data_IF_409040154037
#
_entry.id   IF_409040154037
#
_cell.length_a   1.000
_cell.length_b   1.000
_cell.length_c   1.000
_cell.angle_alpha   90.00
_cell.angle_beta   90.00
_cell.angle_gamma   90.00
#
_symmetry.space_group_name_H-M   'P 1'
#
loop_
_entity.id
_entity.type
_entity.pdbx_description
1 polymer ?
#
# COMPACT_ATOMS: atom_id res chain seq x y z
N UNK A 1 -37.23 -73.00 32.52
CA UNK A 1 -36.80 -72.56 30.95
C UNK A 1 -36.28 -71.16 30.22
N UNK A 2 -35.35 -70.84 30.45
CA UNK A 2 -34.21 -69.98 30.33
C UNK A 2 -34.30 -68.89 28.74
N UNK A 3 -34.65 -67.90 28.58
CA UNK A 3 -34.62 -67.01 27.68
C UNK A 3 -33.43 -65.64 27.56
N UNK A 4 -32.44 -65.58 26.83
CA UNK A 4 -31.49 -65.26 27.11
C UNK A 4 -31.75 -63.83 26.04
N UNK A 5 -31.25 -62.44 27.24
CA UNK A 5 -31.20 -61.43 26.18
C UNK A 5 -29.67 -60.76 25.58
N UNK A 6 -29.87 -61.08 24.64
CA UNK A 6 -28.84 -60.58 23.90
C UNK A 6 -28.52 -59.71 23.61
N UNK A 7 -27.34 -58.97 24.70
CA UNK A 7 -26.42 -57.50 24.23
C UNK A 7 -25.89 -57.23 23.36
N UNK A 8 -26.36 -56.12 22.44
CA UNK A 8 -25.53 -55.89 21.07
C UNK A 8 -24.62 -54.83 21.45
N UNK A 9 -23.33 -55.19 21.63
CA UNK A 9 -22.22 -53.89 21.78
C UNK A 9 -22.23 -53.18 20.33
N UNK A 10 -22.72 -52.34 20.31
CA UNK A 10 -22.80 -51.04 19.00
C UNK A 10 -21.34 -50.53 19.16
N UNK A 11 -20.12 -50.79 18.05
CA UNK A 11 -18.81 -50.19 17.91
C UNK A 11 -19.09 -48.96 17.46
N UNK A 12 -18.68 -47.62 18.51
CA UNK A 12 -18.82 -46.47 17.98
C UNK A 12 -17.79 -46.37 17.20
N UNK A 13 -17.98 -46.26 15.44
CA UNK A 13 -16.47 -45.35 14.64
C UNK A 13 -16.52 -44.35 14.69
N UNK A 14 -15.56 -43.76 15.77
CA UNK A 14 -15.28 -42.66 15.68
C UNK A 14 -14.52 -41.90 14.47
N UNK A 15 -15.41 -40.84 13.84
CA UNK A 15 -15.20 -39.85 12.73
C UNK A 15 -14.67 -39.38 13.20
N UNK A 16 -12.81 -39.33 12.13
CA UNK A 16 -11.85 -38.38 12.69
C UNK A 16 -12.47 -37.49 12.09
N UNK A 17 -12.93 -36.07 12.27
CA UNK A 17 -13.01 -34.44 11.82
C UNK A 17 -11.99 -34.65 11.06
N UNK A 18 -11.62 -33.61 9.57
CA UNK A 18 -10.47 -33.43 8.82
C UNK A 18 -9.94 -32.55 9.49
N UNK A 19 -8.51 -32.70 9.26
CA UNK A 19 -8.02 -31.36 9.63
C UNK A 19 -8.27 -29.94 8.33
N UNK A 20 -7.91 -28.98 9.21
CA UNK A 20 -8.75 -27.59 8.16
C UNK A 20 -7.29 -27.69 7.36
N UNK A 21 -8.12 -27.88 5.77
CA UNK A 21 -6.81 -27.75 4.83
C UNK A 21 -6.90 -25.93 4.85
N UNK A 22 -5.60 -25.34 5.29
CA UNK A 22 -5.20 -24.31 4.31
C UNK A 22 -5.47 -23.99 3.22
N UNK A 23 -6.17 -22.93 2.56
CA UNK A 23 -7.33 -22.32 1.63
C UNK A 23 -5.86 -22.34 0.54
N UNK A 24 -6.35 -22.21 -0.79
CA UNK A 24 -5.39 -21.89 -2.21
C UNK A 24 -4.74 -20.69 -2.09
N UNK A 25 -5.09 -19.42 -1.17
CA UNK A 25 -4.97 -18.00 -0.52
C UNK A 25 -3.50 -17.88 0.29
N UNK A 26 -3.17 -19.15 0.56
CA UNK A 26 -2.31 -19.21 1.97
C UNK A 26 -0.63 -19.37 1.22
N UNK A 27 -1.15 -20.20 -0.10
CA UNK A 27 0.46 -20.20 -0.95
C UNK A 27 0.43 -18.66 -1.35
N UNK A 28 -0.28 -17.98 -1.98
CA UNK A 28 -0.17 -16.75 -3.06
C UNK A 28 0.33 -15.97 -2.56
N UNK A 29 0.92 -15.34 -0.94
CA UNK A 29 1.20 -14.45 -0.17
C UNK A 29 2.29 -15.07 0.91
N UNK A 30 3.53 -15.12 1.56
CA UNK A 30 4.29 -15.02 2.48
C UNK A 30 4.16 -13.71 2.98
N UNK A 31 4.15 -13.41 4.29
CA UNK A 31 4.21 -12.11 5.06
C UNK A 31 4.27 -12.21 6.45
N UNK A 32 5.33 -10.76 6.80
CA UNK A 32 6.17 -11.39 7.79
C UNK A 32 6.45 -9.90 8.28
N UNK A 33 6.64 -9.36 9.64
CA UNK A 33 7.16 -7.87 10.04
C UNK A 33 8.48 -8.46 9.69
N UNK A 34 9.91 -7.35 9.27
CA UNK A 34 11.01 -7.18 9.61
C UNK A 34 11.22 -6.45 11.12
N UNK A 35 12.03 -6.90 11.66
CA UNK A 35 12.19 -6.26 13.39
C UNK A 35 12.73 -5.01 13.25
N UNK A 36 14.08 -4.82 12.13
CA UNK A 36 14.66 -3.79 12.06
C UNK A 36 15.62 -3.38 13.55
N UNK A 37 15.60 -1.59 13.28
CA UNK A 37 16.18 -1.19 14.67
C UNK A 37 16.21 0.65 15.10
N UNK A 38 16.14 0.98 15.82
CA UNK A 38 16.41 1.74 16.71
C UNK A 38 17.04 3.00 16.20
N UNK A 39 16.63 4.38 15.86
CA UNK A 39 17.55 5.01 15.09
C UNK A 39 18.02 6.21 15.70
N UNK A 40 18.48 6.99 15.55
CA UNK A 40 19.13 8.06 16.49
C UNK A 40 18.19 9.16 17.23
N UNK A 41 16.97 9.51 16.23
CA UNK A 41 16.18 10.30 16.76
C UNK A 41 15.12 9.55 17.76
N UNK A 42 15.32 8.61 18.05
CA UNK A 42 14.39 7.43 18.93
C UNK A 42 13.11 6.57 18.16
N UNK A 43 12.92 7.05 17.21
CA UNK A 43 11.77 6.08 16.25
C UNK A 43 12.54 4.94 15.68
N UNK A 44 11.39 4.22 15.52
CA UNK A 44 12.20 2.66 15.14
C UNK A 44 12.12 2.79 13.90
N UNK A 45 12.79 1.88 12.89
CA UNK A 45 12.86 1.62 11.54
C UNK A 45 12.47 0.12 11.86
N UNK A 46 11.08 -0.31 11.06
CA UNK A 46 10.68 -1.65 10.70
C UNK A 46 10.84 -1.74 9.19
N UNK A 47 9.48 -2.99 9.27
CA UNK A 47 9.47 -2.88 7.59
C UNK A 47 8.20 -4.25 7.80
N UNK A 48 6.88 -4.33 6.49
CA UNK A 48 6.39 -5.20 6.58
C UNK A 48 6.91 -5.99 4.97
N UNK A 49 7.18 -7.19 4.90
CA UNK A 49 7.59 -7.94 4.18
C UNK A 49 6.64 -8.63 3.56
N UNK A 50 6.20 -8.54 2.31
CA UNK A 50 5.13 -9.17 1.58
C UNK A 50 6.48 -10.31 0.25
N UNK A 51 5.86 -11.47 -0.07
CA UNK A 51 6.65 -12.34 -0.51
C UNK A 51 5.39 -13.12 -1.64
N UNK A 52 4.67 -12.28 -2.58
CA UNK A 52 3.86 -12.82 -3.80
C UNK A 52 4.57 -13.82 -4.29
N UNK A 53 3.96 -15.24 -4.39
CA UNK A 53 4.01 -16.36 -5.60
C UNK A 53 4.21 -16.19 -6.68
N UNK A 54 4.93 -16.74 -7.75
CA UNK A 54 5.05 -16.20 -9.13
C UNK A 54 3.88 -15.99 -9.90
N UNK A 55 3.05 -14.80 -10.42
CA UNK A 55 2.73 -14.46 -11.27
C UNK A 55 1.75 -13.67 -10.41
N UNK A 56 1.82 -13.87 -9.03
CA UNK A 56 1.03 -13.02 -8.14
C UNK A 56 1.70 -11.85 -8.08
N UNK A 57 0.32 -10.58 -7.34
CA UNK A 57 0.87 -9.15 -7.98
C UNK A 57 -0.08 -8.74 -6.34
N UNK A 58 0.32 -7.53 -5.18
CA UNK A 58 -0.29 -7.15 -4.58
C UNK A 58 -0.32 -5.57 -4.97
N UNK A 59 -1.23 -4.65 -4.33
CA UNK A 59 -1.38 -3.28 -4.65
C UNK A 59 -0.64 -1.90 -4.10
N UNK A 60 -0.11 -1.34 -4.73
CA UNK A 60 0.31 0.01 -4.11
C UNK A 60 -0.59 0.94 -3.09
N UNK A 61 -0.35 1.59 -2.77
CA UNK A 61 -1.60 2.60 -1.83
C UNK A 61 -2.60 3.21 -2.51
N UNK A 62 -1.91 3.73 -3.83
CA UNK A 62 -3.34 4.32 -4.74
C UNK A 62 -2.77 3.95 -6.18
N UNK A 63 -3.39 2.51 -6.19
CA UNK A 63 -3.33 1.53 -6.89
C UNK A 63 -4.22 1.70 -8.48
N UNK A 64 -5.23 2.62 -8.46
CA UNK A 64 -6.27 2.81 -9.91
C UNK A 64 -7.20 2.37 -9.34
N UNK A 65 -7.89 2.75 -10.16
CA UNK A 65 -9.83 1.95 -10.40
C UNK A 65 -9.96 0.71 -10.20
N UNK A 66 -8.91 0.01 -10.82
CA UNK A 66 -9.22 -1.65 -10.24
C UNK A 66 -8.68 -2.45 -9.12
N UNK A 67 -7.81 -1.48 -8.22
CA UNK A 67 -7.08 -2.33 -7.14
C UNK A 67 -7.87 -2.07 -5.70
N UNK A 68 -6.95 -3.03 -5.01
CA UNK A 68 -7.30 -3.12 -3.76
C UNK A 68 -6.18 -2.30 -3.22
N UNK A 69 -6.19 -1.10 -2.62
CA UNK A 69 -5.05 -0.83 -1.48
C UNK A 69 -5.40 -1.59 -0.38
N UNK A 70 -4.13 -1.87 -0.12
CA UNK A 70 -3.89 -2.47 1.62
C UNK A 70 -4.44 -1.28 2.54
N UNK A 71 -4.70 -1.77 3.59
CA UNK A 71 -4.88 -0.94 4.95
C UNK A 71 -4.87 -1.41 6.23
N UNK A 72 -4.49 -0.61 6.77
CA UNK A 72 -3.41 -0.99 8.17
C UNK A 72 -4.16 -0.50 9.55
N UNK A 73 -4.53 -1.82 10.60
CA UNK A 73 -5.20 -1.64 11.68
C UNK A 73 -3.71 -2.14 12.81
N UNK A 74 -3.45 -0.93 13.45
CA UNK A 74 -2.47 -1.73 14.13
C UNK A 74 -2.90 -1.41 15.73
N UNK A 75 -4.23 -1.32 16.26
CA UNK A 75 -4.99 -1.12 17.48
C UNK A 75 -4.18 -2.28 18.81
N UNK A 76 -3.93 -3.46 18.01
CA UNK A 76 -3.45 -4.40 18.87
C UNK A 76 -2.02 -4.07 19.41
N UNK A 77 -1.16 -3.16 18.78
CA UNK A 77 -0.22 -2.98 19.64
C UNK A 77 -0.25 -2.16 21.14
N UNK A 78 1.55 -2.47 21.25
CA UNK A 78 1.78 -1.73 22.89
C UNK A 78 2.91 -1.30 22.44
N UNK A 79 2.85 0.20 23.18
CA UNK A 79 4.09 1.44 23.21
C UNK A 79 4.16 1.92 21.78
N UNK A 80 2.99 1.91 20.90
CA UNK A 80 3.13 2.06 19.41
C UNK A 80 2.28 3.57 19.42
N UNK A 81 3.23 5.00 18.73
CA UNK A 81 2.29 6.26 18.98
C UNK A 81 1.55 6.71 17.77
N UNK A 82 2.75 5.96 16.44
CA UNK A 82 2.38 6.54 15.32
C UNK A 82 3.34 5.86 14.07
N UNK A 83 2.62 5.18 13.23
CA UNK A 83 3.26 4.37 11.84
C UNK A 83 3.32 5.76 10.86
N UNK A 84 4.37 5.55 9.98
CA UNK A 84 4.52 6.31 8.99
C UNK A 84 5.38 5.40 7.81
N UNK A 85 4.39 4.91 7.00
CA UNK A 85 5.12 4.23 5.54
C UNK A 85 5.91 4.98 4.62
N UNK A 86 7.11 4.11 4.12
CA UNK A 86 7.72 4.80 3.37
C UNK A 86 7.93 3.70 2.44
N UNK A 87 6.88 4.22 1.29
CA UNK A 87 6.13 3.54 0.13
C UNK A 87 7.48 3.44 -0.93
N UNK A 88 7.93 2.05 -1.50
CA UNK A 88 8.95 2.06 -2.20
C UNK A 88 8.15 2.21 -4.00
N UNK A 89 8.84 2.85 -4.70
CA UNK A 89 8.71 2.82 -6.41
C UNK A 89 7.37 1.58 -6.68
N UNK A 90 6.40 2.12 -7.05
CA UNK A 90 5.68 0.85 -6.96
C UNK A 90 5.88 1.09 -8.80
N UNK A 91 5.11 -0.02 -9.53
CA UNK A 91 5.50 -0.54 -11.26
C UNK A 91 4.09 0.27 -11.38
N UNK A 92 3.62 0.02 -12.57
CA UNK A 92 2.53 0.11 -13.29
C UNK A 92 2.36 -1.06 -14.10
N UNK A 93 1.04 -2.03 -13.92
CA UNK A 93 0.81 -2.98 -13.90
C UNK A 93 -0.30 -3.21 -15.08
N UNK A 94 -0.19 -4.19 -16.68
CA UNK A 94 -1.42 -4.09 -16.98
C UNK A 94 -2.02 -5.42 -16.54
N UNK A 95 -3.27 -5.15 -16.52
CA UNK A 95 -4.27 -6.59 -15.96
C UNK A 95 -5.38 -6.93 -16.44
N UNK A 96 -5.13 -7.09 -17.48
CA UNK A 96 -6.13 -7.50 -18.18
C UNK A 96 -6.99 -6.31 -19.28
N UNK A 97 -6.07 -5.93 -19.51
CA UNK A 97 -6.43 -4.50 -20.51
C UNK A 97 -6.63 -3.31 -19.40
N UNK A 98 -6.87 -3.08 -17.94
CA UNK A 98 -6.85 -2.07 -17.06
C UNK A 98 -5.33 -2.10 -16.29
N UNK A 99 -4.88 -0.98 -16.36
CA UNK A 99 -3.52 -0.30 -15.83
C UNK A 99 -4.01 -0.53 -14.41
N UNK A 100 -3.42 -1.05 -13.38
CA UNK A 100 -2.92 -0.86 -12.20
C UNK A 100 -1.69 -0.65 -11.40
N UNK A 101 -1.97 -0.02 -10.27
CA UNK A 101 -0.06 0.48 -9.64
C UNK A 101 0.17 -0.73 -8.30
N UNK A 102 1.15 -0.95 -8.24
CA UNK A 102 1.37 -2.47 -7.53
C UNK A 102 2.86 -2.95 -7.36
N UNK A 103 3.45 -3.83 -6.95
CA UNK A 103 4.19 -4.67 -7.07
C UNK A 103 4.50 -6.40 -7.49
N UNK A 104 5.08 -6.76 -7.63
CA UNK A 104 5.31 -8.13 -8.16
C UNK A 104 6.66 -8.62 -7.19
N UNK A 105 6.93 -10.02 -7.20
CA UNK A 105 7.32 -10.91 -6.73
C UNK A 105 7.50 -10.64 -4.99
N UNK A 106 8.43 -9.62 -4.64
CA UNK A 106 8.70 -9.39 -3.33
C UNK A 106 8.66 -7.67 -3.23
N UNK A 107 7.94 -6.96 -2.14
CA UNK A 107 7.78 -5.99 -1.64
C UNK A 107 8.09 -5.79 0.12
N UNK A 108 9.24 -5.06 0.21
CA UNK A 108 9.24 -4.64 1.35
C UNK A 108 8.99 -3.06 1.50
N UNK A 109 7.81 -3.19 2.86
CA UNK A 109 7.12 -1.58 2.74
C UNK A 109 8.29 -0.97 4.41
N UNK A 110 9.35 -0.42 4.31
CA UNK A 110 9.27 0.58 5.58
C UNK A 110 8.51 0.96 6.06
N UNK A 111 8.76 1.22 7.31
CA UNK A 111 7.89 1.98 8.37
C UNK A 111 8.70 2.72 9.37
N UNK A 112 8.40 3.44 9.69
CA UNK A 112 9.04 4.95 10.87
C UNK A 112 7.70 4.75 11.62
N UNK A 113 8.27 4.33 13.07
CA UNK A 113 7.34 3.93 14.13
C UNK A 113 7.50 4.72 15.31
N UNK A 114 7.20 5.54 15.80
CA UNK A 114 7.00 6.53 16.85
C UNK A 114 6.23 5.89 17.76
N UNK A 115 7.36 5.10 19.41
CA UNK A 115 6.93 4.95 20.33
C UNK A 115 6.18 5.99 20.85
N UNK A 116 5.41 5.14 22.04
CA UNK A 116 4.95 5.92 23.15
C UNK A 116 5.69 6.26 23.87
N UNK A 117 6.66 5.30 24.29
CA UNK A 117 7.72 5.62 25.52
C UNK A 117 8.54 5.57 24.87
N UNK A 118 9.49 6.61 24.85
CA UNK A 118 11.03 6.57 24.47
C UNK A 118 11.99 5.54 24.94
N UNK A 119 12.83 4.76 24.26
CA UNK A 119 13.63 4.03 25.07
C UNK A 119 13.41 2.39 25.01
N UNK A 120 11.91 2.47 25.06
CA UNK A 120 11.05 1.00 25.69
C UNK A 120 11.19 0.08 23.96
N UNK A 121 10.82 -0.88 24.42
CA UNK A 121 10.43 -2.08 23.07
C UNK A 121 8.93 -1.65 22.59
N UNK A 122 8.56 -2.24 21.37
CA UNK A 122 7.26 -1.80 20.86
C UNK A 122 6.67 -3.24 20.54
N UNK A 123 6.00 -3.81 20.81
CA UNK A 123 4.83 -5.11 20.59
C UNK A 123 4.17 -4.86 19.24
N UNK A 124 4.59 -4.57 18.11
CA UNK A 124 3.74 -4.26 16.85
C UNK A 124 2.98 -5.64 16.71
N UNK A 125 1.80 -5.53 16.55
CA UNK A 125 0.48 -5.72 16.26
C UNK A 125 -0.02 -5.44 14.56
N UNK A 126 -0.50 -5.96 13.79
CA UNK A 126 -0.60 -5.44 12.17
C UNK A 126 -1.93 -6.28 12.17
N UNK A 127 -3.37 -6.19 11.42
CA UNK A 127 -3.91 -6.35 11.09
C UNK A 127 -3.49 -5.77 9.84
N UNK A 128 -3.65 -6.40 8.24
CA UNK A 128 -3.65 -5.64 7.12
C UNK A 128 -4.62 -6.37 6.16
N UNK A 129 -5.92 -5.75 5.94
CA UNK A 129 -6.18 -5.52 4.72
C UNK A 129 -6.23 -5.77 3.20
N UNK A 130 -5.71 -6.87 2.77
CA UNK A 130 -5.54 -5.64 1.06
C UNK A 130 -5.19 -6.86 -0.08
N UNK A 131 -5.16 -6.61 -1.69
CA UNK A 131 -5.20 -7.79 -2.32
C UNK A 131 -4.66 -7.87 -3.02
N UNK A 132 -4.51 -9.06 -3.66
CA UNK A 132 -3.39 -10.17 -4.00
C UNK A 132 -4.57 -10.68 -5.57
N UNK A 133 -3.72 -10.52 -6.29
CA UNK A 133 -3.99 -10.68 -7.59
C UNK A 133 -3.11 -11.51 -8.94
N UNK A 134 -4.00 -12.48 -9.14
CA UNK A 134 -3.30 -13.42 -10.53
C UNK A 134 -4.15 -13.23 -11.68
N UNK A 135 -4.97 -14.32 -12.01
CA UNK A 135 -6.39 -14.24 -13.05
C UNK A 135 -7.38 -13.90 -12.38
N UNK A 136 -7.29 -13.66 -11.12
CA UNK A 136 -8.69 -13.08 -10.44
C UNK A 136 -8.13 -12.43 -9.49
N UNK A 137 -8.99 -10.87 -8.50
CA UNK A 137 -7.94 -10.24 -7.64
C UNK A 137 -8.87 -10.92 -6.09
N UNK A 138 -8.49 -10.68 -5.56
CA UNK A 138 -8.84 -11.50 -4.33
C UNK A 138 -8.18 -10.65 -2.91
N UNK A 139 -9.61 -10.18 -1.93
CA UNK A 139 -9.28 -9.35 -1.17
C UNK A 139 -8.72 -10.28 0.70
N UNK A 140 -7.54 -10.02 0.85
CA UNK A 140 -7.00 -11.15 2.45
C UNK A 140 -6.79 -10.08 3.06
N UNK A 141 -6.64 -10.82 4.17
CA UNK A 141 -6.56 -10.01 5.88
C UNK A 141 -5.46 -11.32 6.19
N UNK A 142 -4.38 -10.46 6.83
CA UNK A 142 -3.08 -11.01 7.12
C UNK A 142 -3.00 -10.06 9.03
N UNK A 143 -2.73 -11.57 9.82
CA UNK A 143 -2.33 -11.08 11.06
C UNK A 143 -0.80 -11.08 11.16
N UNK A 144 -0.09 -10.00 11.68
CA UNK A 144 1.15 -10.03 11.79
C UNK A 144 1.69 -9.65 13.11
N UNK A 145 2.40 -10.27 13.84
CA UNK A 145 2.78 -9.49 15.47
C UNK A 145 4.38 -9.66 14.95
N UNK A 146 4.99 -9.00 15.83
CA UNK A 146 6.58 -9.03 16.11
C UNK A 146 7.27 -7.81 17.11
N UNK A 147 8.05 -8.40 18.29
CA UNK A 147 8.82 -7.39 19.39
C UNK A 147 9.67 -6.69 18.47
N UNK A 148 9.45 -5.36 18.47
CA UNK A 148 10.64 -4.39 18.30
C UNK A 148 11.48 -3.92 18.95
N UNK A 149 12.76 -4.56 19.09
CA UNK A 149 13.97 -4.26 20.25
C UNK A 149 14.07 -2.69 20.38
N UNK A 150 14.28 -2.06 21.42
CA UNK A 150 14.85 -1.05 21.74
C UNK A 150 16.38 -0.95 22.09
N UNK A 151 16.70 -2.04 21.86
CA UNK A 151 18.39 -2.00 22.25
C UNK A 151 19.09 -2.44 20.21
N UNK A 152 18.71 -2.65 19.51
CA UNK A 152 19.02 -3.07 18.27
C UNK A 152 19.33 -1.34 17.24
N UNK A 153 20.18 -1.12 17.20
CA UNK A 153 20.69 -0.35 16.52
C UNK A 153 21.19 -0.32 15.07
N UNK A 154 21.97 -0.99 14.49
CA UNK A 154 22.50 -1.56 13.27
C UNK A 154 21.38 -1.86 11.90
N UNK A 155 21.39 -0.95 11.41
CA UNK A 155 20.39 -0.90 10.12
C UNK A 155 20.90 -2.58 9.24
N UNK A 156 19.10 -2.74 8.90
CA UNK A 156 19.15 -4.07 8.21
C UNK A 156 19.10 -3.31 6.44
N UNK A 157 19.95 -4.10 5.70
CA UNK A 157 20.38 -3.71 4.79
C UNK A 157 19.56 -4.37 3.83
N UNK A 158 18.20 -4.56 3.99
CA UNK A 158 16.89 -4.99 3.38
C UNK A 158 16.00 -3.65 3.16
N UNK A 159 15.82 -3.47 4.42
CA UNK A 159 15.00 -2.45 4.72
C UNK A 159 15.52 -1.30 4.18
N UNK A 160 17.02 -0.87 4.62
CA UNK A 160 17.79 0.28 4.20
C UNK A 160 17.48 0.56 2.42
N UNK A 161 17.96 -0.69 1.55
CA UNK A 161 17.59 -0.69 0.15
C UNK A 161 16.44 -0.57 -0.34
N UNK A 162 15.07 -0.59 0.56
CA UNK A 162 13.57 -0.69 0.34
C UNK A 162 13.32 0.76 0.80
N UNK A 163 13.93 1.40 1.77
CA UNK A 163 13.76 2.97 1.89
C UNK A 163 14.59 3.66 0.71
N UNK A 164 15.69 3.12 0.18
CA UNK A 164 16.37 3.89 -1.07
C UNK A 164 15.59 3.76 -2.51
N UNK A 165 14.61 2.80 -2.31
CA UNK A 165 13.95 2.73 -3.58
C UNK A 165 12.66 3.43 -3.67
N UNK A 166 12.42 4.71 -2.47
CA UNK A 166 11.24 5.42 -2.39
C UNK A 166 11.23 5.86 -3.87
N UNK A 167 10.14 6.85 -4.44
CA UNK A 167 10.22 7.55 -5.05
C UNK A 167 11.00 9.00 -4.61
N UNK A 168 11.67 9.78 -5.84
CA UNK A 168 12.36 11.04 -5.77
C UNK A 168 11.23 11.74 -5.45
N UNK A 169 12.14 12.61 -4.34
CA UNK A 169 11.17 14.02 -4.09
C UNK A 169 11.97 15.09 -5.22
N UNK A 170 10.98 16.11 -4.94
CA UNK A 170 10.78 16.78 -6.32
C UNK A 170 12.69 17.64 -6.60
N UNK A 171 13.22 17.81 -5.87
CA UNK A 171 14.80 18.15 -5.77
C UNK A 171 15.46 17.20 -6.48
N UNK A 172 15.32 15.75 -5.82
CA UNK A 172 15.83 15.14 -6.38
C UNK A 172 15.95 14.32 -7.78
N UNK A 173 14.93 14.98 -8.56
CA UNK A 173 14.26 14.54 -9.86
C UNK A 173 14.37 15.88 -10.77
N UNK A 174 14.66 16.97 -10.07
CA UNK A 174 14.98 18.10 -11.20
C UNK A 174 13.55 18.83 -11.41
N UNK A 175 12.48 18.87 -10.53
CA UNK A 175 10.38 19.72 -10.41
C UNK A 175 11.06 20.46 -10.42
N UNK A 176 10.56 21.46 -11.60
CA UNK A 176 10.37 22.89 -11.13
C UNK A 176 9.10 23.04 -11.02
N UNK A 177 8.15 24.05 -12.09
CA UNK A 177 6.86 24.10 -11.42
C UNK A 177 5.85 23.01 -11.48
N UNK A 178 4.92 23.47 -10.51
CA UNK A 178 3.43 22.29 -10.51
C UNK A 178 2.68 22.95 -10.29
N UNK A 179 1.56 23.28 -11.54
CA UNK A 179 0.11 24.06 -11.33
C UNK A 179 -0.53 23.11 -11.15
N UNK A 180 -2.07 23.45 -10.57
CA UNK A 180 -3.33 22.61 -10.78
C UNK A 180 -4.54 23.76 -10.81
N UNK A 181 -4.85 23.47 -12.34
CA UNK A 181 -6.06 24.38 -12.17
C UNK A 181 -7.03 23.23 -12.04
N UNK A 182 -8.66 24.36 -11.35
CA UNK A 182 -9.82 23.46 -10.96
C UNK A 182 -10.68 24.22 -11.45
N UNK A 183 -11.67 23.05 -12.44
CA UNK A 183 -12.77 23.45 -12.72
C UNK A 183 -13.74 22.46 -12.16
N UNK A 184 -15.28 23.31 -12.04
CA UNK A 184 -16.87 22.59 -11.65
C UNK A 184 -16.75 21.95 -12.88
N UNK A 185 -17.32 20.38 -12.35
CA UNK A 185 -17.96 19.69 -13.85
C UNK A 185 -19.24 19.14 -13.23
N UNK A 186 -20.59 18.48 -13.81
CA UNK A 186 -20.49 17.49 -13.16
C UNK A 186 -20.81 16.61 -11.70
N UNK A 187 -21.31 17.21 -11.01
CA UNK A 187 -21.30 16.43 -9.90
C UNK A 187 -19.77 16.11 -9.20
N UNK A 188 -18.64 16.99 -9.66
CA UNK A 188 -17.26 17.25 -9.10
C UNK A 188 -16.90 18.51 -9.49
N UNK A 189 -15.37 17.96 -9.41
CA UNK A 189 -14.07 18.91 -10.11
C UNK A 189 -13.33 18.20 -10.63
N UNK A 190 -13.04 19.14 -11.90
CA UNK A 190 -11.81 18.81 -12.78
C UNK A 190 -10.41 19.24 -12.15
N UNK A 191 -9.54 18.60 -11.53
CA UNK A 191 -8.25 18.57 -11.22
C UNK A 191 -7.21 18.23 -13.18
N UNK A 192 -6.51 20.22 -13.42
CA UNK A 192 -6.08 19.65 -14.34
C UNK A 192 -4.81 19.87 -13.78
N UNK A 193 -3.74 19.28 -13.26
CA UNK A 193 -2.11 18.95 -13.55
C UNK A 193 -1.00 18.77 -14.36
N UNK A 194 -0.04 19.49 -13.74
CA UNK A 194 0.85 20.40 -14.90
C UNK A 194 2.04 20.44 -14.08
N UNK A 195 3.19 19.15 -14.21
CA UNK A 195 4.51 19.08 -13.48
C UNK A 195 5.18 19.26 -14.54
N UNK A 196 6.57 20.59 -14.32
CA UNK A 196 7.30 20.56 -15.16
C UNK A 196 8.27 20.01 -14.72
N UNK A 197 8.95 18.59 -15.61
CA UNK A 197 10.35 17.77 -14.83
C UNK A 197 10.67 17.45 -16.26
N UNK A 198 12.10 16.97 -16.30
CA UNK A 198 12.58 16.27 -17.19
C UNK A 198 11.92 14.85 -16.89
N UNK A 199 12.07 13.71 -18.48
CA UNK A 199 11.47 13.06 -18.67
C UNK A 199 11.94 11.53 -17.49
N UNK A 200 10.61 11.03 -17.22
CA UNK A 200 10.99 9.86 -15.99
C UNK A 200 11.03 8.44 -16.89
N UNK A 201 10.98 8.81 -17.89
CA UNK A 201 11.39 7.48 -18.96
C UNK A 201 9.85 6.87 -19.61
N UNK A 202 9.98 6.17 -20.85
CA UNK A 202 9.31 5.35 -21.59
C UNK A 202 7.41 6.42 -20.96
N UNK A 203 6.84 5.22 -21.27
CA UNK A 203 4.80 6.04 -20.51
C UNK A 203 5.07 6.11 -19.63
N UNK A 204 4.45 7.72 -19.08
CA UNK A 204 4.52 7.70 -17.96
C UNK A 204 3.23 8.25 -17.01
N UNK A 205 2.92 7.08 -15.85
CA UNK A 205 1.36 7.88 -15.29
C UNK A 205 1.85 8.79 -14.29
N UNK A 206 1.13 9.36 -14.52
CA UNK A 206 0.43 10.55 -12.87
C UNK A 206 -0.56 10.25 -12.47
N UNK A 207 -0.11 10.03 -10.99
CA UNK A 207 -0.85 9.55 -9.98
C UNK A 207 -1.78 10.64 -9.06
N UNK A 208 -2.94 10.92 -8.94
CA UNK A 208 -3.50 12.16 -8.02
C UNK A 208 -3.99 11.60 -6.64
N UNK A 209 -3.56 11.70 -5.85
CA UNK A 209 -3.85 11.60 -4.28
C UNK A 209 -4.40 12.46 -3.23
N UNK A 210 -5.69 12.49 -2.48
CA UNK A 210 -6.07 13.56 -1.66
C UNK A 210 -6.05 13.02 -0.29
N UNK A 211 -5.66 13.82 0.75
CA UNK A 211 -5.78 13.80 1.71
C UNK A 211 -7.21 13.41 2.74
N UNK A 212 -8.26 13.43 2.22
CA UNK A 212 -9.31 13.29 2.05
C UNK A 212 -10.21 12.10 1.42
N UNK A 213 -10.29 11.07 2.12
CA UNK A 213 -10.57 9.78 2.06
C UNK A 213 -12.16 9.58 0.92
N UNK A 214 -13.01 10.75 1.22
CA UNK A 214 -14.05 10.66 1.15
C UNK A 214 -14.00 11.25 -0.30
N UNK A 215 -12.99 11.60 -0.83
CA UNK A 215 -13.64 11.92 -2.30
C UNK A 215 -12.49 10.99 -3.04
N UNK A 216 -13.11 10.39 -4.40
CA UNK A 216 -12.73 9.29 -5.10
C UNK A 216 -12.21 10.28 -6.33
N UNK A 217 -10.82 9.97 -6.84
CA UNK A 217 -10.04 10.71 -7.76
C UNK A 217 -9.92 9.60 -9.00
N UNK A 218 -10.25 10.03 -10.15
CA UNK A 218 -10.05 8.81 -11.32
C UNK A 218 -8.29 9.50 -11.46
N UNK A 219 -7.91 8.22 -11.84
CA UNK A 219 -6.51 8.41 -12.77
C UNK A 219 -6.92 8.99 -14.80
N UNK A 220 -5.75 10.20 -14.93
CA UNK A 220 -6.30 10.46 -16.59
C UNK A 220 -5.26 9.87 -16.89
N UNK A 221 -5.11 9.84 -18.50
CA UNK A 221 -4.26 9.68 -19.29
C UNK A 221 -2.69 11.19 -19.20
N UNK A 222 -1.68 10.55 -18.78
CA UNK A 222 -0.46 11.66 -18.38
C UNK A 222 -0.18 12.02 -20.05
N UNK A 223 0.40 13.48 -20.74
CA UNK A 223 0.61 13.54 -21.63
C UNK A 223 2.06 14.74 -21.30
N UNK A 224 2.84 14.11 -22.01
CA UNK A 224 4.50 14.82 -22.27
C UNK A 224 4.30 16.45 -23.26
N UNK A 225 4.70 17.13 -22.96
CA UNK A 225 4.72 18.43 -24.14
C UNK A 225 6.12 18.86 -23.69
N UNK A 226 7.22 18.40 -24.15
CA UNK A 226 8.45 19.19 -23.67
C UNK A 226 8.74 18.46 -22.28
N UNK A 227 9.28 19.69 -21.63
CA UNK A 227 9.74 19.46 -19.97
C UNK A 227 8.39 19.27 -19.34
N UNK A 228 7.37 19.34 -19.79
CA UNK A 228 6.07 19.08 -19.00
C UNK A 228 5.26 18.36 -19.05
N UNK A 229 4.80 17.53 -17.84
CA UNK A 229 3.73 16.17 -17.44
C UNK A 229 2.33 17.45 -17.35
N UNK A 230 1.39 16.76 -18.30
CA UNK A 230 0.15 17.27 -17.80
C UNK A 230 -0.55 15.96 -17.66
N UNK A 231 -1.67 16.21 -16.54
CA UNK A 231 -2.86 14.73 -16.28
C UNK A 231 -4.04 15.80 -16.21
N UNK A 232 -4.97 15.14 -16.22
CA UNK A 232 -6.64 15.37 -15.70
C UNK A 232 -7.31 14.51 -14.53
N UNK A 233 -7.21 14.99 -13.20
CA UNK A 233 -7.92 13.83 -12.39
C UNK A 233 -9.48 14.61 -12.62
N UNK A 234 -10.57 13.48 -12.48
CA UNK A 234 -12.39 13.68 -12.06
C UNK A 234 -12.29 13.44 -10.38
N UNK A 235 -12.73 14.11 -9.78
CA UNK A 235 -12.96 14.16 -7.93
C UNK A 235 -14.33 14.41 -8.02
N UNK A 236 -14.85 13.59 -7.17
CA UNK A 236 -15.97 13.23 -6.90
C UNK A 236 -16.16 13.15 -5.30
N UNK A 237 -16.88 13.66 -4.46
CA UNK A 237 -17.06 13.19 -3.20
C UNK A 237 -18.58 11.81 -3.30
N UNK A 238 -17.53 10.60 -2.33
CA UNK A 238 -18.64 9.84 -2.98
C UNK A 238 -19.96 9.38 -2.21
N UNK A 239 -20.67 10.42 -1.62
CA UNK A 239 -22.02 10.73 -0.94
C UNK A 239 -22.79 12.12 -2.02
N UNK A 240 -21.65 12.54 -2.65
CA UNK A 240 -22.28 13.11 -4.05
C UNK A 240 -22.15 14.84 -3.14
N UNK A 241 -21.87 15.20 -2.25
CA UNK A 241 -21.96 16.41 -1.38
C UNK A 241 -20.69 17.66 -2.25
N UNK A 242 -20.92 18.37 -1.95
CA UNK A 242 -20.48 19.58 -2.48
C UNK A 242 -18.39 19.97 -1.22
N UNK A 243 -17.92 19.72 -1.74
CA UNK A 243 -16.51 20.06 -1.09
C UNK A 243 -15.62 21.27 -1.92
N UNK A 244 -14.11 21.55 -1.13
CA UNK A 244 -13.39 22.24 -1.51
C UNK A 244 -11.96 21.73 -1.81
N UNK A 245 -11.28 21.59 -2.89
CA UNK A 245 -9.93 21.35 -2.61
C UNK A 245 -8.89 22.43 -2.36
N UNK A 246 -8.15 21.59 -1.25
CA UNK A 246 -7.00 21.97 -0.99
C UNK A 246 -5.79 21.90 -1.48
N UNK A 247 -5.00 22.21 -2.34
CA UNK A 247 -4.03 22.35 -3.52
C UNK A 247 -2.97 22.01 -3.01
N UNK A 248 -2.83 22.13 -1.39
CA UNK A 248 -1.25 22.08 -0.51
C UNK A 248 -1.73 20.66 -0.30
N UNK A 249 -2.48 19.84 -0.29
CA UNK A 249 -2.92 19.08 0.42
C UNK A 249 -2.64 17.65 -1.09
N UNK A 250 -2.68 18.46 -2.09
CA UNK A 250 -2.88 17.19 -3.02
C UNK A 250 -1.15 16.54 -3.54
N UNK A 251 -1.23 15.54 -3.27
CA UNK A 251 -0.14 14.64 -3.50
C UNK A 251 -0.38 14.02 -4.96
N UNK A 252 0.82 14.47 -6.06
CA UNK A 252 1.48 13.46 -7.38
C UNK A 252 2.26 13.17 -7.04
N UNK A 253 2.13 11.87 -7.65
CA UNK A 253 3.25 11.34 -7.72
C UNK A 253 3.42 10.13 -9.40
N UNK A 254 4.39 10.99 -9.91
CA UNK A 254 4.85 10.69 -11.69
C UNK A 254 5.83 9.33 -11.53
N UNK A 255 5.37 8.42 -12.54
CA UNK A 255 5.91 6.68 -12.36
C UNK A 255 6.13 6.69 -13.92
N UNK A 256 7.48 6.22 -14.11
CA UNK A 256 7.76 6.28 -15.49
C UNK A 256 9.02 4.94 -15.46
N UNK A 257 9.46 4.59 -16.82
CA UNK A 257 10.36 3.82 -16.13
C UNK A 257 11.82 3.33 -16.43
N UNK A 258 12.42 4.85 -15.83
CA UNK A 258 13.84 5.13 -15.44
C UNK A 258 13.68 5.17 -14.00
N UNK A 259 12.33 6.22 -13.42
CA UNK A 259 12.27 6.85 -11.53
C UNK A 259 10.47 7.05 -11.85
N UNK A 260 10.51 7.13 -10.07
CA UNK A 260 9.33 7.71 -10.00
C UNK A 260 9.69 9.31 -9.00
N UNK A 261 8.62 9.88 -8.75
CA UNK A 261 8.89 11.25 -8.31
C UNK A 261 7.46 11.30 -7.38
N UNK A 262 7.47 11.40 -6.41
CA UNK A 262 6.22 11.85 -5.24
C UNK A 262 6.64 13.56 -4.82
N UNK A 263 5.61 14.10 -5.11
CA UNK A 263 5.24 15.59 -5.09
C UNK A 263 3.91 15.77 -4.07
N UNK A 264 4.40 16.93 -3.13
CA UNK A 264 3.53 17.35 -2.49
C UNK A 264 2.57 18.97 -2.87
N UNK A 265 1.55 19.42 -2.76
CA UNK A 265 0.96 20.09 -3.42
C UNK A 265 1.34 20.55 -4.91
N UNK A 266 0.65 21.64 -5.12
CA UNK A 266 0.83 22.54 -6.30
C UNK A 266 0.24 23.99 -6.27
N UNK A 267 0.30 24.72 -6.97
CA UNK A 267 0.25 26.04 -7.15
C UNK A 267 -1.09 26.49 -8.26
N UNK A 268 -1.66 27.18 -7.94
CA UNK A 268 -2.98 27.86 -9.01
C UNK A 268 -2.10 28.09 -9.92
N UNK A 269 -3.06 27.47 -11.05
CA UNK A 269 -2.91 28.02 -12.68
C UNK A 269 -2.74 29.18 -13.19
#
# INVERSE_FOLDING_TARGET
MMTKIRMMLGLILGLAAPVAQAGPLDDALEARILPGWRMANGQHMAAVELHMAPGWKTYWRAPGDAGIPPRFDWRGSRNLGAVEPVWPTPIVIDQGGVQVIGYKDRVILPMRISPERAGKPVQLKASIDLGVCKDVCVPITLSLSEALPSNVSKPDPHITAAMADRPYAPSEAGVGQVRCDVSPIEDGLRLSASVAMPSAGGTEVMVVELDNPQIWVSQGDARRNGGRLNAEAELYHVDGRAFALDRSAVRITVIGSNYAVDIQGCSAG
#
